data_IF_459980704502
#
_entry.id   IF_459980704502
#
_cell.length_a   1.000
_cell.length_b   1.000
_cell.length_c   1.000
_cell.angle_alpha   90.00
_cell.angle_beta   90.00
_cell.angle_gamma   90.00
#
_symmetry.space_group_name_H-M   'P 1'
#
loop_
_entity.id
_entity.type
_entity.pdbx_description
1 polymer ?
#
# COMPACT_ATOMS: atom_id res chain seq x y z
N UNK A 1 5.81 5.90 -12.49
CA UNK A 1 5.03 5.48 -11.70
C UNK A 1 5.08 6.77 -10.89
N UNK A 2 4.17 7.15 -10.00
CA UNK A 2 4.33 8.14 -8.75
C UNK A 2 3.04 7.42 -8.24
N UNK A 3 3.32 7.71 -6.72
CA UNK A 3 1.79 7.58 -5.69
C UNK A 3 1.96 8.99 -4.66
N UNK A 4 1.18 9.67 -4.77
CA UNK A 4 1.98 10.56 -3.31
C UNK A 4 0.78 9.72 -2.02
N UNK A 5 1.37 10.40 -0.97
CA UNK A 5 0.82 9.88 0.61
C UNK A 5 0.75 11.59 0.94
N UNK A 6 -0.70 11.29 1.37
CA UNK A 6 -0.89 12.34 2.60
C UNK A 6 -1.27 11.97 3.76
N UNK A 7 -0.52 12.94 4.97
CA UNK A 7 -0.87 12.60 6.56
C UNK A 7 -2.28 12.99 6.45
N UNK A 8 -2.87 12.45 7.27
CA UNK A 8 -4.53 12.95 7.66
C UNK A 8 -4.67 13.49 8.81
N UNK A 9 -4.56 12.61 10.38
CA UNK A 9 -4.63 12.49 11.38
C UNK A 9 -3.84 11.27 11.77
N UNK A 10 -3.46 10.94 13.08
CA UNK A 10 -3.16 10.57 14.04
C UNK A 10 -1.92 9.78 13.64
N UNK A 11 -2.12 8.35 12.94
CA UNK A 11 -0.86 7.80 12.24
C UNK A 11 -2.05 7.51 11.37
N UNK A 12 -2.57 7.87 10.77
CA UNK A 12 -3.63 7.84 9.51
C UNK A 12 -2.87 8.10 8.45
N UNK A 13 -3.09 7.74 7.06
CA UNK A 13 -2.38 8.26 5.81
C UNK A 13 -3.60 7.63 4.93
N UNK A 14 -3.48 8.57 3.94
CA UNK A 14 -3.90 8.64 2.66
C UNK A 14 -3.07 8.32 1.49
N UNK A 15 -2.81 7.17 0.58
CA UNK A 15 -2.22 7.03 -0.47
C UNK A 15 -2.87 7.05 -2.16
N UNK A 16 -2.28 7.98 -2.69
CA UNK A 16 -3.10 7.82 -3.95
C UNK A 16 -2.43 7.70 -4.93
N UNK A 17 -2.70 6.26 -5.95
CA UNK A 17 -1.53 5.83 -6.95
C UNK A 17 -2.01 6.79 -8.03
N UNK A 18 -1.07 6.76 -9.55
CA UNK A 18 -1.20 7.26 -10.39
C UNK A 18 -2.37 6.90 -11.15
N UNK A 19 -3.21 5.71 -10.51
CA UNK A 19 -4.49 5.70 -11.40
C UNK A 19 -5.85 5.98 -11.04
N UNK A 20 -5.32 6.84 -9.67
CA UNK A 20 -6.64 7.47 -9.20
C UNK A 20 -7.02 6.79 -8.48
N UNK A 21 -6.16 5.65 -7.82
CA UNK A 21 -7.17 4.90 -6.66
C UNK A 21 -6.61 5.18 -5.29
N UNK A 22 -7.60 5.45 -4.27
CA UNK A 22 -7.05 5.95 -3.02
C UNK A 22 -6.94 4.60 -1.96
N UNK A 23 -6.18 4.57 -1.16
CA UNK A 23 -5.89 3.77 -0.08
C UNK A 23 -5.90 4.55 1.18
N UNK A 24 -6.36 3.63 2.16
CA UNK A 24 -6.18 4.19 3.36
C UNK A 24 -5.34 3.57 4.54
N UNK A 25 -4.30 3.77 5.10
CA UNK A 25 -3.12 3.21 5.65
C UNK A 25 -3.21 3.53 7.53
N UNK A 26 -3.50 2.96 8.62
CA UNK A 26 -2.84 2.85 9.68
C UNK A 26 -1.61 2.92 10.02
N UNK A 27 -0.88 3.52 10.32
CA UNK A 27 0.11 3.27 11.36
C UNK A 27 0.25 2.90 12.67
N UNK A 28 -1.07 2.76 13.31
CA UNK A 28 -1.35 2.13 14.82
C UNK A 28 -1.19 0.59 14.68
N UNK A 29 -0.41 0.28 14.39
CA UNK A 29 -0.28 -1.74 14.19
C UNK A 29 -1.73 -1.86 13.45
N UNK A 30 -2.01 -1.46 12.48
CA UNK A 30 -3.82 -1.74 11.93
C UNK A 30 -5.01 -1.88 12.13
N UNK A 31 -4.84 -0.72 13.15
CA UNK A 31 -6.25 -0.41 13.81
C UNK A 31 -7.31 -0.49 13.40
N UNK A 32 -7.26 0.78 12.49
CA UNK A 32 -8.64 0.84 11.77
C UNK A 32 -8.10 0.99 10.09
N UNK A 33 -7.22 0.27 9.33
CA UNK A 33 -6.82 0.39 8.36
C UNK A 33 -6.01 -1.13 8.10
N UNK A 34 -5.34 -1.44 7.23
CA UNK A 34 -4.14 -1.95 7.26
C UNK A 34 -2.69 -1.34 6.93
N UNK A 35 -1.98 -1.71 8.20
CA UNK A 35 -0.46 -1.00 8.21
C UNK A 35 -0.14 -1.00 7.15
N UNK A 36 1.04 0.37 6.93
CA UNK A 36 2.20 0.36 5.74
C UNK A 36 2.72 -1.31 5.59
N UNK A 37 2.78 -2.06 6.67
CA UNK A 37 4.00 -3.05 6.86
C UNK A 37 3.16 -4.49 6.05
N UNK A 38 1.34 -4.85 6.17
CA UNK A 38 0.69 -5.58 6.06
C UNK A 38 0.46 -4.98 4.58
N UNK A 39 0.34 -3.62 3.79
CA UNK A 39 0.51 -3.22 2.58
C UNK A 39 1.19 -3.80 1.94
N UNK A 40 2.77 -3.73 1.92
CA UNK A 40 4.02 -4.36 1.19
C UNK A 40 3.82 -6.30 1.13
N UNK A 41 3.18 -6.49 2.73
CA UNK A 41 3.10 -8.15 2.53
C UNK A 41 2.15 -8.41 1.45
N UNK A 42 0.70 -8.20 1.27
CA UNK A 42 0.03 -7.96 0.29
C UNK A 42 0.14 -7.83 -1.13
N UNK A 43 1.21 -6.88 -1.48
CA UNK A 43 1.39 -6.46 -2.83
C UNK A 43 2.42 -7.32 -3.22
N UNK A 44 3.16 -8.08 -2.39
CA UNK A 44 4.35 -9.17 -2.64
C UNK A 44 3.68 -10.63 -3.18
N UNK A 45 2.68 -11.04 -2.37
CA UNK A 45 1.35 -12.05 -2.49
C UNK A 45 0.85 -11.76 -3.88
N UNK A 46 0.35 -10.74 -4.26
CA UNK A 46 -0.70 -10.01 -5.05
C UNK A 46 -0.16 -10.15 -6.54
N UNK A 47 1.51 -9.91 -6.48
CA UNK A 47 2.25 -9.67 -7.50
C UNK A 47 2.13 -11.22 -7.80
N UNK A 48 1.69 -11.43 -9.11
CA UNK A 48 2.00 -12.33 -10.04
C UNK A 48 3.57 -12.90 -10.60
N UNK A 49 4.27 -13.08 -9.92
CA UNK A 49 5.53 -13.20 -10.24
C UNK A 49 5.47 -14.51 -11.43
N UNK A 50 5.60 -14.01 -12.48
CA UNK A 50 5.63 -14.54 -13.54
C UNK A 50 7.04 -15.50 -13.81
N UNK A 51 7.59 -16.33 -13.60
CA UNK A 51 8.90 -17.09 -13.70
C UNK A 51 9.57 -16.94 -14.77
N UNK A 52 8.59 -17.26 -15.63
CA UNK A 52 8.75 -16.91 -17.11
C UNK A 52 10.24 -15.80 -17.60
N UNK A 53 10.00 -14.95 -16.51
CA UNK A 53 10.89 -13.68 -17.19
C UNK A 53 12.37 -13.45 -16.71
N UNK A 54 12.85 -14.62 -15.79
CA UNK A 54 14.35 -14.84 -15.32
C UNK A 54 15.15 -15.85 -16.13
N UNK A 55 14.14 -16.09 -17.34
CA UNK A 55 14.82 -17.30 -18.30
C UNK A 55 15.39 -16.92 -19.42
#
# INVERSE_FOLDING_TARGET
MQARVKWVEGLTFLGESASGHQILMDGNSGDKAPSPMEMVLMAAGGAPIKLSSML
#
